data_IF_340880344544
#
_entry.id   IF_340880344544
#
_cell.length_a   1.000
_cell.length_b   1.000
_cell.length_c   1.000
_cell.angle_alpha   90.00
_cell.angle_beta   90.00
_cell.angle_gamma   90.00
#
_symmetry.space_group_name_H-M   'P 1'
#
loop_
_entity.id
_entity.type
_entity.pdbx_description
1 polymer ?
#
# COMPACT_ATOMS: atom_id res chain seq x y z
N UNK A 1 -10.16 -19.45 -27.87
CA UNK A 1 -10.98 -18.62 -26.72
C UNK A 1 -11.57 -17.82 -27.76
N UNK A 2 -12.79 -17.10 -27.67
CA UNK A 2 -13.59 -15.84 -28.22
C UNK A 2 -13.48 -15.34 -27.19
N UNK A 3 -12.88 -13.68 -27.46
CA UNK A 3 -13.54 -12.58 -26.62
C UNK A 3 -14.75 -12.43 -26.94
N UNK A 4 -15.46 -11.32 -25.53
CA UNK A 4 -16.59 -11.13 -25.53
C UNK A 4 -16.08 -9.71 -25.56
N UNK A 5 -16.69 -9.01 -27.27
CA UNK A 5 -16.65 -7.49 -27.54
C UNK A 5 -17.42 -6.43 -26.58
N UNK A 6 -18.17 -7.22 -26.05
CA UNK A 6 -19.15 -6.13 -25.40
C UNK A 6 -18.63 -5.96 -24.10
N UNK A 7 -17.84 -6.43 -23.79
CA UNK A 7 -16.69 -6.69 -22.72
C UNK A 7 -15.66 -5.81 -22.74
N UNK A 8 -15.47 -5.67 -23.49
CA UNK A 8 -14.03 -4.99 -24.50
C UNK A 8 -14.23 -3.67 -24.09
N UNK A 9 -12.99 -2.31 -24.29
CA UNK A 9 -13.15 -1.51 -24.16
C UNK A 9 -11.12 -0.67 -24.30
N UNK A 10 -11.50 0.20 -24.69
CA UNK A 10 -10.49 1.35 -25.12
C UNK A 10 -10.05 2.30 -24.10
N UNK A 11 -9.30 2.35 -23.28
CA UNK A 11 -8.37 2.95 -22.62
C UNK A 11 -6.88 3.65 -22.72
N UNK A 12 -7.15 4.82 -22.96
CA UNK A 12 -6.21 5.45 -23.75
C UNK A 12 -5.47 6.45 -22.21
N UNK A 13 -3.70 5.90 -22.53
CA UNK A 13 -2.99 6.35 -21.74
C UNK A 13 -2.68 8.08 -22.09
N UNK A 14 -2.89 8.73 -21.36
CA UNK A 14 -1.92 10.17 -21.78
C UNK A 14 -2.45 11.16 -22.61
N UNK A 15 -2.48 10.42 -23.82
CA UNK A 15 -3.15 11.24 -25.17
C UNK A 15 -4.72 10.13 -25.39
N UNK A 16 -5.61 10.87 -25.24
CA UNK A 16 -6.91 10.19 -26.70
C UNK A 16 -5.93 10.15 -27.74
N UNK A 17 -6.99 8.66 -27.94
CA UNK A 17 -7.17 7.85 -29.79
C UNK A 17 -8.33 8.58 -30.35
N UNK A 18 -8.28 9.24 -31.48
CA UNK A 18 -9.55 9.13 -32.46
C UNK A 18 -9.32 7.68 -32.99
N UNK A 19 -8.92 6.59 -32.76
CA UNK A 19 -8.73 5.32 -33.58
C UNK A 19 -10.16 4.44 -33.03
N UNK A 20 -10.61 4.00 -33.63
CA UNK A 20 -11.58 3.43 -33.51
C UNK A 20 -10.83 2.01 -33.58
N UNK A 21 -11.32 1.21 -32.60
CA UNK A 21 -10.71 -0.54 -32.45
C UNK A 21 -12.00 -0.90 -32.51
N UNK A 22 -12.24 -2.40 -33.44
CA UNK A 22 -13.53 -3.27 -33.83
C UNK A 22 -12.87 -4.67 -33.61
N UNK A 23 -13.88 -4.78 -32.85
CA UNK A 23 -13.52 -6.83 -32.46
C UNK A 23 -14.90 -7.21 -32.41
N UNK A 24 -14.75 -8.83 -33.36
CA UNK A 24 -15.99 -9.49 -33.61
C UNK A 24 -17.10 -8.36 -33.77
N UNK A 25 -16.84 -7.41 -34.97
CA UNK A 25 -17.84 -7.08 -36.02
C UNK A 25 -18.20 -5.53 -34.93
N UNK A 26 -18.21 -5.34 -33.82
CA UNK A 26 -18.23 -4.71 -32.47
C UNK A 26 -17.26 -3.37 -32.33
N UNK A 27 -17.61 -2.28 -32.49
CA UNK A 27 -16.89 -0.69 -32.70
C UNK A 27 -16.72 -0.88 -30.82
N UNK A 28 -15.55 -0.90 -30.29
CA UNK A 28 -15.35 -0.85 -28.85
C UNK A 28 -15.42 0.49 -28.53
N UNK A 29 -15.89 0.70 -27.21
CA UNK A 29 -16.32 1.68 -26.45
C UNK A 29 -14.99 2.37 -26.22
N UNK A 30 -14.18 3.53 -26.59
CA UNK A 30 -13.32 4.63 -25.67
C UNK A 30 -13.93 4.69 -24.18
N UNK A 31 -13.73 4.34 -23.06
CA UNK A 31 -13.68 4.72 -21.43
C UNK A 31 -12.30 5.70 -20.81
N UNK A 32 -12.90 6.49 -19.80
CA UNK A 32 -11.85 7.00 -18.93
C UNK A 32 -11.41 6.17 -18.14
N UNK A 33 -12.29 5.12 -17.37
CA UNK A 33 -11.86 3.81 -16.73
C UNK A 33 -12.97 2.95 -16.79
N UNK A 34 -11.93 1.59 -16.45
CA UNK A 34 -12.45 -0.04 -16.65
C UNK A 34 -12.15 -0.53 -15.61
N UNK A 35 -12.89 -1.12 -14.96
CA UNK A 35 -12.34 -2.62 -14.00
C UNK A 35 -11.09 -3.39 -14.83
N UNK A 36 -10.62 -4.09 -13.93
CA UNK A 36 -9.46 -4.61 -14.47
C UNK A 36 -9.14 -5.40 -13.04
N UNK A 37 -9.19 -6.79 -13.14
CA UNK A 37 -8.92 -7.95 -11.91
C UNK A 37 -9.63 -7.07 -10.63
N UNK A 38 -10.78 -6.52 -10.61
CA UNK A 38 -10.82 -5.93 -9.50
C UNK A 38 -10.82 -4.76 -8.99
N UNK A 39 -9.65 -4.11 -10.03
CA UNK A 39 -9.38 -2.62 -9.58
C UNK A 39 -9.35 -1.65 -10.67
N UNK A 40 -9.78 -0.53 -10.37
CA UNK A 40 -9.94 0.11 -11.42
C UNK A 40 -8.89 1.29 -11.82
N UNK A 41 -9.16 0.74 -13.13
CA UNK A 41 -8.21 1.55 -14.10
C UNK A 41 -8.32 3.10 -14.45
N UNK A 42 -7.87 3.87 -13.98
CA UNK A 42 -8.24 5.41 -15.09
C UNK A 42 -7.29 5.65 -16.01
N UNK A 43 -7.63 6.27 -17.28
CA UNK A 43 -6.53 7.39 -18.50
C UNK A 43 -5.50 7.99 -17.80
N UNK A 44 -5.80 8.80 -16.94
CA UNK A 44 -4.91 9.61 -15.62
C UNK A 44 -4.33 8.94 -14.84
N UNK A 45 -3.74 7.26 -14.46
CA UNK A 45 -3.32 6.85 -14.21
C UNK A 45 -3.42 7.07 -12.29
N UNK A 46 -4.67 7.37 -12.07
CA UNK A 46 -5.24 8.46 -10.48
C UNK A 46 -5.58 7.16 -9.39
N UNK A 47 -5.53 6.70 -8.49
CA UNK A 47 -6.45 6.02 -8.04
C UNK A 47 -7.57 6.65 -7.34
N UNK A 48 -7.76 7.57 -7.24
CA UNK A 48 -9.14 8.41 -6.91
C UNK A 48 -10.19 7.52 -7.16
N UNK A 49 -10.81 7.22 -8.69
CA UNK A 49 -11.91 6.66 -8.45
C UNK A 49 -12.24 5.12 -7.94
N UNK A 50 -10.79 4.50 -8.26
CA UNK A 50 -11.02 3.14 -7.70
C UNK A 50 -10.97 3.30 -6.03
N UNK A 51 -10.58 4.48 -5.05
CA UNK A 51 -10.40 4.70 -4.09
C UNK A 51 -11.97 5.29 -3.62
N UNK A 52 -12.57 5.78 -4.14
CA UNK A 52 -14.02 6.63 -4.35
C UNK A 52 -15.24 5.09 -4.26
N UNK A 53 -14.55 4.35 -4.93
CA UNK A 53 -15.12 2.62 -5.04
C UNK A 53 -15.46 1.54 -4.37
N UNK A 54 -14.10 1.46 -3.72
CA UNK A 54 -13.96 0.89 -3.17
C UNK A 54 -14.47 0.96 -1.64
N UNK A 55 -13.83 2.37 -0.94
CA UNK A 55 -14.94 2.93 -0.09
C UNK A 55 -16.08 3.05 -0.20
N UNK A 56 -16.85 3.26 -0.91
CA UNK A 56 -18.52 3.18 -1.10
C UNK A 56 -18.94 1.82 -0.74
N UNK A 57 -17.72 0.79 -1.16
CA UNK A 57 -18.53 -0.82 -1.06
C UNK A 57 -18.11 -1.00 0.35
N UNK A 58 -17.29 -0.74 0.94
CA UNK A 58 -16.62 -1.14 2.28
C UNK A 58 -17.59 -0.14 3.20
N UNK A 59 -18.29 1.26 3.41
CA UNK A 59 -19.15 1.56 3.76
C UNK A 59 -20.65 1.20 3.80
N UNK A 60 -20.92 0.58 2.69
CA UNK A 60 -22.34 -0.40 2.92
C UNK A 60 -22.22 -1.48 3.51
N UNK A 61 -20.97 -2.11 3.50
CA UNK A 61 -20.63 -3.40 3.63
C UNK A 61 -20.45 -3.09 5.45
N UNK A 62 -19.78 -2.56 5.75
CA UNK A 62 -19.77 -1.68 7.17
C UNK A 62 -21.40 -1.22 8.01
N UNK A 63 -22.47 -0.51 7.49
CA UNK A 63 -23.45 -0.12 6.82
C UNK A 63 -24.76 -1.27 7.51
N UNK A 64 -24.59 -2.50 6.69
CA UNK A 64 -25.14 -3.77 7.01
C UNK A 64 -24.48 -4.36 7.93
N UNK A 65 -23.01 -4.26 8.35
CA UNK A 65 -22.94 -5.09 9.93
C UNK A 65 -23.38 -4.51 10.86
N UNK A 66 -23.29 -2.69 10.87
CA UNK A 66 -24.00 -2.23 12.05
C UNK A 66 -25.58 -2.50 12.01
N UNK A 67 -26.40 -2.57 11.17
CA UNK A 67 -27.64 -2.80 11.67
C UNK A 67 -27.91 -4.39 12.22
N UNK A 68 -27.13 -4.94 11.66
CA UNK A 68 -27.26 -6.58 11.93
C UNK A 68 -26.48 -7.06 13.47
N UNK A 69 -25.08 -6.33 13.38
CA UNK A 69 -24.44 -6.80 14.90
C UNK A 69 -24.22 -5.74 15.84
N UNK A 70 -25.51 -4.45 15.77
CA UNK A 70 -25.16 -3.97 16.67
C UNK A 70 -25.35 -4.57 18.23
N UNK A 71 -25.64 -5.19 18.85
CA UNK A 71 -25.99 -6.04 20.43
C UNK A 71 -24.71 -6.60 20.39
N UNK A 72 -23.92 -7.27 18.88
CA UNK A 72 -23.04 -8.12 19.33
C UNK A 72 -21.77 -7.52 20.07
N UNK A 73 -20.92 -8.52 20.94
CA UNK A 73 -19.73 -8.38 21.46
C UNK A 73 -18.82 -7.75 21.06
N UNK A 74 -18.14 -6.55 21.25
CA UNK A 74 -16.63 -6.33 20.36
C UNK A 74 -15.58 -7.17 19.53
N UNK A 75 -15.85 -8.37 20.37
CA UNK A 75 -15.05 -8.74 19.88
C UNK A 75 -15.76 -9.66 18.13
N UNK A 76 -16.86 -9.89 18.40
CA UNK A 76 -17.78 -10.23 17.01
C UNK A 76 -17.95 -9.48 16.40
N UNK A 77 -17.77 -7.90 16.40
CA UNK A 77 -18.13 -7.11 15.50
C UNK A 77 -16.62 -6.74 15.15
N UNK A 78 -15.92 -6.97 15.71
CA UNK A 78 -14.33 -7.23 15.16
C UNK A 78 -14.40 -7.86 14.19
N UNK A 79 -14.02 -8.84 14.25
CA UNK A 79 -13.85 -10.49 13.78
C UNK A 79 -15.10 -9.80 12.15
N UNK A 80 -15.93 -9.46 11.99
CA UNK A 80 -17.34 -8.80 11.51
C UNK A 80 -16.06 -7.93 10.43
N UNK A 81 -15.80 -6.99 10.48
CA UNK A 81 -15.08 -5.87 10.13
C UNK A 81 -13.66 -6.63 9.49
N UNK A 82 -12.75 -7.17 10.03
CA UNK A 82 -11.81 -8.00 9.95
C UNK A 82 -11.90 -8.76 8.92
N UNK A 83 -12.96 -9.64 8.68
CA UNK A 83 -13.18 -10.56 6.94
C UNK A 83 -14.17 -9.42 6.19
N UNK A 84 -15.31 -8.91 6.46
CA UNK A 84 -15.45 -8.49 5.14
C UNK A 84 -15.84 -7.02 4.84
N UNK A 85 -15.23 -6.12 5.90
CA UNK A 85 -14.81 -5.30 5.09
C UNK A 85 -13.43 -4.50 5.03
N UNK A 86 -12.76 -5.41 5.70
CA UNK A 86 -10.73 -4.99 5.82
C UNK A 86 -10.53 -5.80 4.19
N UNK A 87 -10.82 -6.50 3.79
CA UNK A 87 -10.27 -6.84 2.67
C UNK A 87 -10.90 -6.40 1.01
N UNK A 88 -11.73 -5.60 1.27
CA UNK A 88 -12.23 -4.37 0.87
C UNK A 88 -11.44 -3.52 0.44
N UNK A 89 -10.87 -2.68 1.53
CA UNK A 89 -9.80 -1.99 1.34
C UNK A 89 -8.34 -2.33 1.29
N UNK A 90 -7.96 -3.30 1.14
CA UNK A 90 -6.55 -3.96 1.07
C UNK A 90 -6.22 -4.97 -0.34
N UNK A 91 -7.59 -5.22 -0.72
CA UNK A 91 -7.38 -6.20 -1.72
C UNK A 91 -6.50 -5.17 -3.11
N UNK A 92 -5.60 -5.65 -3.54
CA UNK A 92 -4.92 -5.11 -4.64
C UNK A 92 -3.71 -4.06 -4.32
N UNK A 93 -3.89 -3.58 -2.80
CA UNK A 93 -3.00 -2.36 -2.16
C UNK A 93 -1.55 -2.39 -2.91
N UNK A 94 -0.85 -3.32 -3.31
CA UNK A 94 0.46 -3.43 -3.86
C UNK A 94 0.64 -2.25 -5.09
N UNK A 95 -0.78 -2.37 -5.76
CA UNK A 95 -0.39 -2.24 -7.36
C UNK A 95 -1.16 -0.22 -6.63
N UNK A 96 -2.20 0.13 -6.09
CA UNK A 96 -3.15 0.83 -6.24
C UNK A 96 -2.80 1.63 -4.98
N UNK A 97 -1.89 1.60 -3.89
CA UNK A 97 -1.66 2.84 -2.64
C UNK A 97 -1.16 4.36 -3.04
N UNK A 98 -2.25 5.08 -2.87
CA UNK A 98 -2.46 6.15 -2.81
C UNK A 98 -1.62 6.95 -2.21
N UNK A 99 -0.95 8.00 -2.88
CA UNK A 99 0.07 9.15 -1.77
C UNK A 99 -0.62 10.26 -1.60
N UNK A 100 -1.98 10.34 -2.43
CA UNK A 100 -2.69 11.67 -2.24
C UNK A 100 -3.81 11.97 -0.41
N UNK A 101 -2.92 12.49 -0.18
CA UNK A 101 -3.62 12.62 1.42
C UNK A 101 -5.03 12.64 1.32
N UNK A 102 -5.69 13.16 0.51
CA UNK A 102 -7.10 13.24 0.15
C UNK A 102 -7.58 11.55 -0.12
N UNK A 103 -7.23 10.95 -0.52
CA UNK A 103 -7.35 9.30 -0.83
C UNK A 103 -7.27 8.48 0.70
N UNK A 104 -6.07 8.62 0.71
CA UNK A 104 -5.43 7.91 2.12
C UNK A 104 -6.57 8.38 2.98
N UNK A 105 -6.87 9.67 3.44
CA UNK A 105 -7.45 10.15 4.38
C UNK A 105 -9.23 9.34 4.13
N UNK A 106 -9.73 9.03 2.88
CA UNK A 106 -11.03 8.32 2.67
C UNK A 106 -11.13 6.83 3.04
N UNK A 107 -9.76 6.26 2.99
CA UNK A 107 -9.93 5.05 3.81
C UNK A 107 -9.78 5.20 5.25
N UNK A 108 -8.89 5.91 5.69
CA UNK A 108 -8.96 5.73 7.10
C UNK A 108 -10.03 6.00 7.59
N UNK A 109 -11.05 7.38 6.70
CA UNK A 109 -12.34 7.23 7.54
C UNK A 109 -13.14 6.08 7.77
N UNK A 110 -13.36 5.32 6.77
CA UNK A 110 -13.80 3.69 6.71
C UNK A 110 -13.67 3.12 8.56
N UNK A 111 -11.94 2.66 8.59
CA UNK A 111 -11.73 2.18 9.73
C UNK A 111 -11.68 3.20 11.13
N UNK A 112 -11.94 4.41 10.88
CA UNK A 112 -12.20 4.95 11.77
C UNK A 112 -13.81 5.02 12.27
N UNK A 113 -14.66 5.00 11.16
CA UNK A 113 -16.24 4.35 11.11
C UNK A 113 -16.06 3.16 11.85
N UNK A 114 -15.40 1.93 11.75
CA UNK A 114 -14.99 0.47 12.10
C UNK A 114 -14.92 0.35 13.40
N UNK A 115 -13.73 1.22 13.57
CA UNK A 115 -13.44 1.19 15.12
C UNK A 115 -14.25 1.87 16.43
N UNK A 116 -15.30 2.87 16.01
CA UNK A 116 -16.63 3.59 16.63
C UNK A 116 -17.47 2.32 16.61
N UNK A 117 -17.87 1.82 15.84
CA UNK A 117 -18.85 0.51 15.33
C UNK A 117 -18.16 -0.59 16.35
N UNK A 118 -17.19 -1.00 16.73
CA UNK A 118 -16.69 -2.09 17.48
C UNK A 118 -16.85 -1.86 18.79
N UNK A 119 -16.29 -0.70 19.21
CA UNK A 119 -16.34 -0.15 20.40
C UNK A 119 -17.49 0.08 21.48
N UNK A 120 -18.46 0.71 20.61
CA UNK A 120 -19.47 1.01 20.71
C UNK A 120 -19.78 2.46 20.91
N UNK A 121 -18.39 3.41 20.93
CA UNK A 121 -18.45 5.13 21.17
C UNK A 121 -18.22 5.68 19.85
N UNK A 122 -19.73 6.13 20.17
CA UNK A 122 -20.00 6.98 19.19
C UNK A 122 -20.51 8.38 19.43
N UNK A 123 -19.93 8.56 20.70
CA UNK A 123 -20.07 10.03 21.21
C UNK A 123 -19.02 10.82 20.99
N UNK A 124 -18.20 10.13 21.32
CA UNK A 124 -16.96 10.79 21.75
C UNK A 124 -16.30 11.24 20.34
N UNK A 125 -16.59 12.68 20.55
CA UNK A 125 -16.08 13.69 19.45
C UNK A 125 -14.72 14.14 19.64
N UNK A 126 -13.74 13.85 21.02
CA UNK A 126 -12.80 14.81 20.82
C UNK A 126 -11.28 14.39 20.26
N UNK A 127 -10.55 15.47 19.77
CA UNK A 127 -9.43 15.02 19.24
C UNK A 127 -8.58 13.99 19.99
N UNK A 128 -8.01 13.41 19.16
CA UNK A 128 -7.17 11.80 19.79
C UNK A 128 -8.14 10.43 20.05
N UNK A 129 -9.65 10.96 20.25
CA UNK A 129 -10.14 9.85 20.56
C UNK A 129 -10.59 8.79 19.27
N UNK A 130 -9.88 8.84 18.39
CA UNK A 130 -9.63 7.76 17.24
C UNK A 130 -7.94 6.72 17.29
N UNK A 131 -7.12 7.70 17.78
CA UNK A 131 -6.34 6.88 18.03
C UNK A 131 -6.26 6.25 19.64
N UNK A 132 -6.78 6.58 20.40
CA UNK A 132 -7.15 5.51 21.69
C UNK A 132 -8.19 4.60 21.41
N UNK A 133 -8.96 5.06 19.97
CA UNK A 133 -9.78 3.40 19.70
C UNK A 133 -9.28 2.77 19.28
N UNK A 134 -7.83 3.08 18.16
CA UNK A 134 -7.38 2.11 17.38
C UNK A 134 -6.31 1.01 18.50
N UNK A 135 -6.08 2.12 19.23
CA UNK A 135 -5.23 1.12 20.51
C UNK A 135 -6.04 0.13 20.90
N UNK A 136 -7.13 0.12 21.53
CA UNK A 136 -8.44 -0.68 22.18
C UNK A 136 -8.66 -1.43 21.35
N UNK A 137 -8.71 -0.96 20.16
CA UNK A 137 -8.83 -2.46 18.89
C UNK A 137 -7.55 -3.40 18.25
N UNK A 138 -6.41 -2.73 19.04
CA UNK A 138 -5.25 -3.57 18.38
C UNK A 138 -5.36 -3.24 16.37
N UNK A 139 -6.17 -2.24 16.28
CA UNK A 139 -6.16 -2.11 14.36
C UNK A 139 -5.30 -1.22 14.59
N UNK A 140 -3.92 -1.43 13.90
CA UNK A 140 -2.94 -0.37 12.79
C UNK A 140 -3.89 0.09 11.99
N UNK A 141 -3.35 1.20 11.76
CA UNK A 141 -3.75 2.31 10.49
C UNK A 141 -3.65 1.28 8.93
N UNK A 142 -4.38 1.33 8.45
CA UNK A 142 -4.30 0.91 7.31
C UNK A 142 -3.56 1.48 5.63
N UNK A 143 -3.44 2.36 6.07
CA UNK A 143 -1.77 3.05 5.25
C UNK A 143 -0.49 2.42 5.96
N UNK A 144 -0.72 2.00 6.64
CA UNK A 144 0.57 1.09 7.46
C UNK A 144 0.59 -0.23 6.65
N UNK A 145 -0.82 -0.94 7.23
CA UNK A 145 -0.80 -2.02 6.00
C UNK A 145 -0.33 -2.37 4.84
N UNK A 146 -0.93 -0.87 4.06
CA UNK A 146 -0.82 -0.96 3.03
C UNK A 146 0.62 -1.21 2.38
N UNK A 147 1.65 0.04 2.95
CA UNK A 147 3.02 -0.50 3.20
C UNK A 147 3.75 -1.77 3.10
N UNK A 148 3.31 -2.34 4.57
CA UNK A 148 3.76 -3.65 4.79
C UNK A 148 3.25 -4.72 3.54
N UNK A 149 2.20 -4.72 2.98
CA UNK A 149 2.28 -5.56 2.13
C UNK A 149 2.25 -5.18 0.85
N UNK A 150 2.80 -3.69 0.29
CA UNK A 150 4.06 -3.40 -0.79
C UNK A 150 5.12 -4.12 -0.09
N UNK A 151 6.07 -3.44 1.00
CA UNK A 151 7.37 -4.61 1.39
C UNK A 151 7.57 -5.69 1.03
N UNK A 152 5.92 -6.59 1.94
CA UNK A 152 6.03 -8.21 1.79
C UNK A 152 6.80 -8.44 0.19
N UNK A 153 5.61 -7.98 -1.02
CA UNK A 153 5.55 -7.79 -1.98
C UNK A 153 7.00 -7.92 -2.97
N UNK A 154 7.64 -6.52 -2.71
CA UNK A 154 8.94 -6.39 -2.67
C UNK A 154 9.85 -7.31 -2.38
N UNK A 155 9.94 -7.72 -1.22
CA UNK A 155 10.49 -9.23 -0.61
C UNK A 155 10.85 -9.86 -1.55
N UNK A 156 9.81 -10.72 -1.96
CA UNK A 156 9.57 -11.77 -2.89
C UNK A 156 10.01 -11.55 -4.25
N UNK A 157 9.27 -10.21 -4.71
CA UNK A 157 10.39 -9.96 -5.74
C UNK A 157 12.11 -10.28 -5.97
N UNK A 158 12.64 -9.57 -4.72
CA UNK A 158 13.94 -9.32 -4.62
C UNK A 158 14.43 -10.96 -4.62
N UNK A 159 13.92 -11.50 -3.90
CA UNK A 159 14.24 -13.09 -3.08
C UNK A 159 13.73 -14.14 -4.74
N UNK A 160 13.19 -13.41 -5.93
CA UNK A 160 13.02 -14.52 -7.29
C UNK A 160 11.71 -15.50 -6.63
N UNK A 161 11.04 -14.60 -5.72
CA UNK A 161 9.53 -15.69 -5.64
C UNK A 161 8.30 -15.25 -6.36
N UNK A 162 8.65 -14.64 -7.31
CA UNK A 162 7.64 -13.83 -8.03
C UNK A 162 8.14 -14.27 -9.69
N UNK A 163 8.30 -15.08 -10.19
CA UNK A 163 8.77 -15.59 -11.81
C UNK A 163 8.43 -14.83 -12.93
N UNK A 164 6.67 -13.96 -12.75
CA UNK A 164 6.66 -13.13 -13.72
C UNK A 164 7.21 -12.07 -13.22
N UNK A 165 7.92 -11.54 -12.29
CA UNK A 165 8.33 -10.15 -12.06
C UNK A 165 10.09 -10.44 -11.97
N UNK A 166 11.02 -10.89 -12.49
CA UNK A 166 12.31 -10.77 -12.58
C UNK A 166 13.02 -9.52 -11.99
N UNK A 167 13.44 -9.42 -10.83
CA UNK A 167 14.22 -8.85 -10.07
C UNK A 167 14.82 -7.78 -10.42
N UNK A 168 16.28 -8.95 -11.56
CA UNK A 168 17.16 -7.63 -12.51
C UNK A 168 16.21 -7.05 -13.88
N UNK A 169 15.34 -7.35 -14.21
CA UNK A 169 14.14 -6.51 -14.63
C UNK A 169 13.87 -4.70 -14.54
N UNK A 170 13.64 -5.14 -13.28
CA UNK A 170 12.96 -3.75 -12.75
C UNK A 170 13.59 -3.13 -11.53
N UNK A 171 14.77 -3.96 -11.02
CA UNK A 171 15.65 -3.14 -9.82
C UNK A 171 16.80 -2.99 -10.38
N UNK A 172 17.41 -2.39 -10.23
CA UNK A 172 18.85 -1.66 -10.13
C UNK A 172 19.51 -1.57 -8.76
N UNK A 173 20.31 -2.48 -8.57
CA UNK A 173 21.01 -2.59 -7.17
C UNK A 173 22.00 -1.46 -7.30
N UNK A 174 21.77 -0.59 -6.10
CA UNK A 174 23.34 0.22 -5.32
C UNK A 174 24.06 0.25 -4.99
N UNK A 175 25.40 0.05 -5.46
CA UNK A 175 26.49 -0.41 -5.29
C UNK A 175 27.12 0.74 -4.01
N UNK A 176 27.26 0.10 -2.77
CA UNK A 176 27.51 0.58 -1.65
C UNK A 176 28.53 1.96 -1.33
N UNK A 177 28.31 3.38 -1.05
CA UNK A 177 29.06 4.35 -1.24
C UNK A 177 30.73 3.86 -0.67
N UNK A 178 31.60 3.83 -0.66
CA UNK A 178 32.88 3.93 0.32
C UNK A 178 32.87 4.18 1.54
N UNK A 179 32.09 3.64 2.66
CA UNK A 179 32.28 3.30 4.10
C UNK A 179 33.65 4.68 4.23
N UNK A 180 32.95 5.76 5.28
CA UNK A 180 33.58 6.64 4.84
C UNK A 180 34.54 6.13 6.23
N UNK A 181 35.91 5.94 6.66
CA UNK A 181 36.57 5.55 7.71
C UNK A 181 36.44 6.99 8.52
N UNK A 182 35.83 7.37 9.82
CA UNK A 182 36.29 8.08 11.09
C UNK A 182 37.19 8.08 10.94
N UNK A 183 37.61 9.57 11.00
CA UNK A 183 39.39 9.95 11.12
C UNK A 183 39.28 9.53 12.78
N UNK A 184 40.03 8.74 13.42
CA UNK A 184 40.43 8.23 15.31
C UNK A 184 41.54 9.37 15.30
N UNK A 185 41.60 10.47 15.95
CA UNK A 185 42.21 11.01 16.87
C UNK A 185 42.42 10.03 18.11
N UNK A 186 44.11 10.58 18.58
CA UNK A 186 44.28 9.63 20.10
C UNK A 186 44.01 10.47 20.82
N UNK A 187 43.62 11.73 20.85
CA UNK A 187 43.74 12.51 22.15
C UNK A 187 42.07 12.88 22.31
N UNK A 188 41.54 12.24 21.50
CA UNK A 188 39.97 12.75 22.10
C UNK A 188 39.41 11.19 21.40
N UNK A 189 38.03 11.20 22.22
CA UNK A 189 37.28 9.70 22.22
C UNK A 189 35.97 10.63 21.45
N UNK A 190 35.51 10.52 20.02
CA UNK A 190 34.44 10.75 19.40
C UNK A 190 33.47 9.62 19.46
N UNK A 191 32.39 10.17 20.07
CA UNK A 191 31.33 9.54 19.42
C UNK A 191 30.84 9.08 18.31
N UNK A 192 31.03 8.69 17.31
CA UNK A 192 30.35 8.71 15.61
C UNK A 192 28.61 8.95 16.03
N UNK A 193 28.13 10.39 16.06
CA UNK A 193 26.74 10.50 16.42
C UNK A 193 26.45 10.29 15.45
N UNK A 194 26.57 10.31 13.93
CA UNK A 194 26.14 9.32 12.90
C UNK A 194 26.09 8.05 12.58
N UNK A 195 26.28 7.30 13.08
CA UNK A 195 26.66 5.69 13.12
C UNK A 195 25.15 5.28 13.97
N UNK A 196 24.39 6.23 15.00
CA UNK A 196 23.71 5.98 15.33
C UNK A 196 21.69 6.13 14.72
N UNK A 197 22.64 7.03 13.18
CA UNK A 197 21.54 7.18 12.71
C UNK A 197 21.84 7.06 10.99
N UNK A 198 22.97 6.62 10.97
CA UNK A 198 22.87 5.53 10.00
C UNK A 198 22.24 4.67 9.55
N UNK A 199 21.11 4.09 9.07
CA UNK A 199 20.62 2.99 8.67
C UNK A 199 21.30 2.54 7.44
N UNK A 200 22.29 1.16 8.28
CA UNK A 200 23.02 0.75 7.36
C UNK A 200 22.16 -0.95 6.18
N UNK A 201 21.28 -0.37 5.22
CA UNK A 201 20.96 -1.68 4.50
C UNK A 201 22.31 -2.13 3.48
N UNK A 202 22.22 -3.04 3.27
CA UNK A 202 23.48 -4.02 3.13
C UNK A 202 22.70 -4.61 1.71
N UNK A 203 21.39 -4.10 1.29
CA UNK A 203 20.56 -4.62 -0.37
C UNK A 203 19.86 -3.20 -0.51
N UNK A 204 20.81 -1.97 -0.56
CA UNK A 204 19.90 -1.38 -1.27
C UNK A 204 19.50 -0.66 -3.03
N UNK A 205 18.47 -0.51 -3.38
CA UNK A 205 17.90 -0.52 -4.99
C UNK A 205 18.33 0.95 -5.03
N UNK A 206 18.87 1.29 -6.67
CA UNK A 206 18.14 2.53 -6.80
C UNK A 206 17.07 2.87 -6.84
N UNK A 207 16.77 4.28 -6.73
CA UNK A 207 15.23 4.81 -7.37
C UNK A 207 15.68 6.30 -8.16
N UNK A 208 14.30 5.12 -9.41
CA UNK A 208 14.85 6.44 -10.88
C UNK A 208 14.04 7.54 -10.34
N UNK A 209 14.61 8.62 -11.25
CA UNK A 209 14.03 9.75 -10.83
C UNK A 209 12.95 10.21 -11.85
N UNK A 210 11.56 10.63 -11.11
CA UNK A 210 10.40 10.88 -12.03
C UNK A 210 9.97 12.10 -12.30
N UNK A 211 9.14 12.42 -13.48
CA UNK A 211 9.05 13.73 -13.50
C UNK A 211 7.40 14.11 -13.10
N UNK A 212 6.78 13.07 -13.30
CA UNK A 212 4.82 13.12 -12.72
C UNK A 212 5.22 12.13 -11.07
N UNK A 213 3.90 12.91 -10.53
CA UNK A 213 3.94 12.30 -8.67
C UNK A 213 3.46 10.86 -9.27
N UNK A 214 2.61 10.92 -10.41
CA UNK A 214 2.44 9.26 -10.50
C UNK A 214 3.29 8.18 -10.72
N UNK A 215 4.08 8.74 -11.38
CA UNK A 215 5.60 7.53 -11.73
C UNK A 215 6.48 7.56 -10.45
N UNK A 216 6.49 8.57 -9.49
CA UNK A 216 7.13 8.79 -8.36
C UNK A 216 6.79 7.90 -7.26
N UNK A 217 5.00 8.23 -7.00
CA UNK A 217 4.92 7.01 -6.43
C UNK A 217 4.31 5.64 -6.83
N UNK A 218 4.67 4.85 -7.81
CA UNK A 218 4.68 3.61 -8.28
C UNK A 218 5.34 3.00 -7.65
N UNK A 219 4.68 1.58 -7.85
CA UNK A 219 4.93 0.35 -6.64
C UNK A 219 6.81 0.58 -6.77
N UNK A 220 7.37 0.50 -7.54
CA UNK A 220 8.68 0.49 -7.84
C UNK A 220 9.40 1.24 -7.40
N UNK A 221 9.60 2.88 -7.69
CA UNK A 221 9.89 3.67 -6.85
C UNK A 221 9.53 3.89 -5.66
N UNK A 222 8.23 4.25 -5.14
CA UNK A 222 7.95 4.29 -3.70
C UNK A 222 8.46 2.83 -3.00
N UNK A 223 8.15 1.94 -3.79
CA UNK A 223 8.61 0.57 -2.36
C UNK A 223 10.26 0.64 -2.04
N UNK A 224 11.29 0.85 -3.42
CA UNK A 224 12.27 0.96 -3.12
C UNK A 224 12.68 1.91 -2.09
N UNK A 225 12.12 3.23 -2.10
CA UNK A 225 12.60 4.51 -1.03
C UNK A 225 12.27 3.60 -0.13
N UNK A 226 11.25 2.97 0.69
CA UNK A 226 11.04 2.72 1.84
C UNK A 226 11.61 1.55 2.10
N UNK A 227 12.03 0.45 1.16
CA UNK A 227 12.98 -0.73 1.36
C UNK A 227 14.29 0.01 1.97
N UNK A 228 14.93 0.77 0.93
CA UNK A 228 15.97 1.59 1.24
C UNK A 228 16.48 1.86 2.80
N UNK A 229 14.87 2.38 3.08
CA UNK A 229 14.72 2.94 4.91
C UNK A 229 14.81 2.00 6.14
N UNK A 230 14.81 0.80 5.90
CA UNK A 230 14.73 -0.76 6.35
C UNK A 230 15.90 -0.81 7.20
N UNK A 231 15.77 -1.25 8.29
CA UNK A 231 16.93 -1.74 9.13
C UNK A 231 17.83 -3.32 7.89
N UNK A 232 19.49 -3.47 8.16
CA UNK A 232 19.78 -4.20 7.40
C UNK A 232 19.33 -6.11 8.31
N UNK A 233 19.03 -6.11 8.99
CA UNK A 233 18.48 -7.07 9.59
C UNK A 233 17.46 -7.70 9.34
N UNK A 234 16.63 -6.75 8.81
CA UNK A 234 15.04 -7.23 8.12
C UNK A 234 14.97 -6.84 6.57
N UNK A 235 15.77 -6.54 5.65
CA UNK A 235 15.92 -6.60 4.50
C UNK A 235 16.96 -7.97 4.10
N UNK A 236 17.53 -8.94 5.07
CA UNK A 236 18.29 -9.98 5.37
C UNK A 236 18.00 -10.76 5.93
N UNK A 237 16.19 -11.02 6.25
CA UNK A 237 15.53 -11.85 6.64
C UNK A 237 15.16 -13.02 5.34
N UNK A 238 15.77 -14.21 6.47
CA UNK A 238 15.38 -15.39 5.78
C UNK A 238 14.18 -16.28 4.96
N UNK A 239 13.03 -15.50 5.50
CA UNK A 239 12.05 -16.33 5.58
C UNK A 239 11.08 -14.64 5.38
N UNK A 240 10.02 -14.78 4.35
CA UNK A 240 8.94 -14.19 4.21
C UNK A 240 7.90 -13.68 5.45
N UNK A 241 7.99 -14.95 6.24
CA UNK A 241 7.30 -14.87 8.35
C UNK A 241 8.46 -14.02 8.39
N UNK A 242 9.75 -14.14 8.79
CA UNK A 242 10.65 -13.56 9.79
C UNK A 242 9.81 -12.00 8.72
N UNK A 243 10.39 -11.61 7.58
CA UNK A 243 10.47 -10.25 7.06
C UNK A 243 9.04 -9.57 7.70
N UNK A 244 7.73 -10.74 7.66
CA UNK A 244 6.82 -9.51 8.36
C UNK A 244 6.68 -9.50 9.95
N UNK A 245 7.19 -10.33 10.51
CA UNK A 245 7.10 -10.39 11.70
C UNK A 245 8.26 -8.87 12.24
N UNK A 246 9.35 -8.71 11.61
CA UNK A 246 9.94 -7.58 11.60
C UNK A 246 9.29 -6.38 11.51
N UNK A 247 8.56 -6.64 10.01
CA UNK A 247 7.54 -4.86 9.64
C UNK A 247 6.66 -4.58 10.47
N UNK A 248 6.07 -5.58 11.36
CA UNK A 248 5.41 -5.25 12.08
C UNK A 248 5.70 -4.53 13.25
N UNK A 249 7.05 -4.87 13.51
CA UNK A 249 8.00 -4.55 14.75
C UNK A 249 8.58 -3.09 14.86
N UNK A 250 8.59 -2.43 13.87
CA UNK A 250 9.48 -1.12 13.37
C UNK A 250 8.82 -0.48 14.08
N UNK A 251 7.21 -0.42 14.08
CA UNK A 251 6.02 0.71 14.61
C UNK A 251 5.49 0.79 16.11
N UNK A 252 6.32 -0.37 16.81
CA UNK A 252 5.58 -0.26 17.99
C UNK A 252 6.71 0.76 19.04
N UNK A 253 7.39 0.94 18.19
CA UNK A 253 8.64 2.02 19.48
C UNK A 253 8.07 3.36 19.06
#
# INVERSE_FOLDING_TARGET
MRFNASKCYILSINKSSDFYYQLDNSILQNVRSTPYLGILLSDDMKWSPHISSITKKANCTLGFLRRNLQRCPPRCRQQAYLSLVRPLLEYGAVVWDPYLKKDIDCIERVQRKASRFITGDFRSSTPGSVTRLLEKTGLQPLQQRRQQLRLTFFYRVVEGLVPALPSHQFLTEQKQGRKIRPVRHPDHHTSNIVSQFSRNNSRPYSVPQGRTDQFRNSFFVKTAQDWNLLEDNTVTSKSIGIFKAKLAAVHHH
#
